data_IF_942939009007
#
_entry.id   IF_942939009007
#
_cell.length_a   1.000
_cell.length_b   1.000
_cell.length_c   1.000
_cell.angle_alpha   90.00
_cell.angle_beta   90.00
_cell.angle_gamma   90.00
#
_symmetry.space_group_name_H-M   'P 1'
#
loop_
_entity.id
_entity.type
_entity.pdbx_description
1 polymer ?
#
# COMPACT_ATOMS: atom_id res chain seq x y z
N UNK A 1 28.25 8.66 4.57
CA UNK A 1 28.76 7.26 3.84
C UNK A 1 28.44 7.54 2.45
N UNK A 2 27.07 7.92 1.90
CA UNK A 2 26.75 7.79 0.21
C UNK A 2 27.93 8.97 -0.37
N UNK A 3 27.17 10.03 0.04
CA UNK A 3 27.99 11.54 -0.34
C UNK A 3 29.17 11.97 -0.39
N UNK A 4 30.05 10.98 0.93
CA UNK A 4 31.21 11.01 0.93
C UNK A 4 32.40 10.76 0.39
N UNK A 5 31.86 9.24 0.01
CA UNK A 5 32.24 9.08 -1.77
C UNK A 5 31.69 9.47 -2.89
N UNK A 6 30.87 10.31 -2.88
CA UNK A 6 30.79 10.76 -4.28
C UNK A 6 29.00 9.98 -5.01
N UNK A 7 28.91 9.20 -4.13
CA UNK A 7 27.48 8.37 -4.78
C UNK A 7 26.21 8.45 -4.71
N UNK A 8 25.25 8.64 -5.74
CA UNK A 8 23.44 9.61 -5.79
C UNK A 8 23.24 7.94 -5.58
N UNK A 9 21.95 8.33 -4.79
CA UNK A 9 21.06 7.58 -4.46
C UNK A 9 19.78 7.78 -5.27
N UNK A 10 19.47 6.38 -5.44
CA UNK A 10 17.88 6.29 -5.71
C UNK A 10 17.40 5.90 -4.16
N UNK A 11 15.96 6.73 -4.21
CA UNK A 11 15.34 6.39 -2.50
C UNK A 11 14.10 5.22 -3.02
N UNK A 12 13.74 4.28 -2.44
CA UNK A 12 12.46 3.67 -2.48
C UNK A 12 12.09 3.96 -0.90
N UNK A 13 10.90 4.33 -1.08
CA UNK A 13 10.04 4.61 0.05
C UNK A 13 9.00 3.20 -0.08
N UNK A 14 9.33 2.39 1.18
CA UNK A 14 8.55 1.35 1.69
C UNK A 14 7.09 1.05 2.27
N UNK A 15 6.35 1.32 1.99
CA UNK A 15 4.76 1.67 2.45
C UNK A 15 4.22 -0.15 2.64
N UNK A 16 5.22 -1.36 2.98
CA UNK A 16 4.87 -2.26 2.83
C UNK A 16 5.42 -2.90 4.06
N UNK A 17 4.83 -4.33 4.39
CA UNK A 17 5.97 -5.15 5.27
C UNK A 17 6.30 -5.96 4.22
N UNK A 18 7.81 -6.56 4.77
CA UNK A 18 8.65 -7.36 4.06
C UNK A 18 9.41 -8.93 5.03
N UNK A 19 8.55 -9.60 4.71
CA UNK A 19 8.72 -10.70 5.44
C UNK A 19 9.59 -11.29 5.50
N UNK A 20 11.14 -11.11 4.45
CA UNK A 20 12.12 -11.95 4.60
C UNK A 20 12.92 -10.73 5.41
N UNK A 21 12.98 -9.84 5.44
CA UNK A 21 13.80 -8.68 5.97
C UNK A 21 13.04 -8.79 7.81
N UNK A 22 11.82 -9.30 8.03
CA UNK A 22 11.34 -8.76 9.23
C UNK A 22 10.98 -7.66 9.57
N UNK A 23 10.35 -6.79 8.89
CA UNK A 23 9.91 -5.68 8.12
C UNK A 23 8.73 -5.74 8.60
N UNK A 24 8.16 -5.21 9.83
CA UNK A 24 6.86 -5.42 9.56
C UNK A 24 5.72 -3.89 9.34
N UNK A 25 4.72 -3.43 9.49
CA UNK A 25 4.07 -2.27 9.22
C UNK A 25 4.07 -1.70 10.69
N UNK A 26 4.30 -0.42 10.86
CA UNK A 26 4.12 0.23 12.24
C UNK A 26 2.47 -0.06 13.00
N UNK A 27 2.88 -0.57 14.51
CA UNK A 27 2.31 -0.99 15.22
C UNK A 27 0.47 -0.65 15.12
N UNK A 28 0.59 0.71 14.63
CA UNK A 28 -0.42 1.57 14.60
C UNK A 28 -1.50 0.79 13.63
N UNK A 29 -0.99 0.83 12.17
CA UNK A 29 -1.54 0.89 11.14
C UNK A 29 -2.05 -1.04 11.39
N UNK A 30 -0.95 -1.82 12.33
CA UNK A 30 -1.88 -3.42 12.08
C UNK A 30 -2.92 -3.47 12.99
N UNK A 31 -2.81 -2.67 14.19
CA UNK A 31 -3.81 -2.09 15.11
C UNK A 31 -5.62 -2.17 14.17
N UNK A 32 -5.38 -1.26 13.48
CA UNK A 32 -6.28 -0.42 12.53
C UNK A 32 -6.77 -1.38 11.66
N UNK A 33 -6.02 -2.58 11.22
CA UNK A 33 -6.47 -3.92 10.57
C UNK A 33 -6.91 -4.63 11.17
N UNK A 34 -6.63 -5.26 12.78
CA UNK A 34 -7.23 -6.31 13.43
C UNK A 34 -8.68 -5.32 13.72
N UNK A 35 -9.22 -3.87 14.19
CA UNK A 35 -10.34 -3.49 14.01
C UNK A 35 -11.31 -2.94 12.89
N UNK A 36 -10.73 -3.10 12.08
CA UNK A 36 -11.49 -3.31 10.85
C UNK A 36 -11.41 -4.63 9.89
N UNK A 37 -11.99 -5.97 9.49
CA UNK A 37 -11.20 -6.90 9.21
C UNK A 37 -11.90 -6.63 8.01
N UNK A 38 -13.11 -5.97 7.63
CA UNK A 38 -13.78 -5.69 6.46
C UNK A 38 -12.88 -5.47 5.36
N UNK A 39 -11.78 -4.77 5.29
CA UNK A 39 -10.94 -3.85 4.99
C UNK A 39 -9.95 -5.10 4.23
N UNK A 40 -9.40 -4.77 2.44
CA UNK A 40 -8.66 -5.47 2.03
C UNK A 40 -8.94 -7.33 2.51
N UNK A 41 -10.20 -7.37 1.71
CA UNK A 41 -10.62 -8.83 2.22
C UNK A 41 -10.84 -9.32 0.73
N UNK A 42 -10.04 -10.43 0.34
CA UNK A 42 -10.66 -11.25 -0.96
C UNK A 42 -12.00 -12.17 -1.04
N UNK A 43 -12.04 -12.74 -2.19
CA UNK A 43 -13.93 -13.10 -1.76
C UNK A 43 -13.92 -14.67 -0.90
N UNK A 44 -12.95 -15.06 -0.62
CA UNK A 44 -12.73 -15.71 0.06
C UNK A 44 -12.49 -15.63 1.80
N UNK A 45 -12.82 -14.69 1.81
CA UNK A 45 -12.38 -13.67 3.23
C UNK A 45 -10.69 -13.68 4.04
N UNK A 46 -9.95 -14.07 2.87
CA UNK A 46 -9.13 -13.87 3.36
C UNK A 46 -8.20 -12.51 3.60
N UNK A 47 -7.30 -12.05 4.51
CA UNK A 47 -6.84 -10.70 4.90
C UNK A 47 -5.38 -10.77 4.47
N UNK A 48 -4.98 -9.21 3.52
CA UNK A 48 -3.52 -9.08 4.16
C UNK A 48 -3.18 -8.16 4.32
N UNK A 49 -2.34 -8.98 5.36
CA UNK A 49 -1.60 -7.83 6.92
C UNK A 49 -0.56 -6.79 6.29
N UNK A 50 0.34 -7.09 4.97
CA UNK A 50 1.36 -6.65 4.72
C UNK A 50 1.58 -5.61 3.79
N UNK A 51 0.08 -4.85 3.33
CA UNK A 51 0.41 -3.68 2.49
C UNK A 51 -1.16 -3.05 2.79
N UNK A 52 -1.28 -1.59 3.09
CA UNK A 52 -2.42 -1.01 2.74
C UNK A 52 -3.11 -1.21 1.75
N UNK A 53 -3.59 -1.57 1.03
CA UNK A 53 -4.15 -1.63 -0.64
C UNK A 53 -4.85 0.04 -0.80
N UNK A 54 -5.29 0.22 -2.33
CA UNK A 54 -6.00 1.03 -2.68
C UNK A 54 -7.21 1.52 -2.51
N UNK A 55 -8.13 0.48 -1.66
CA UNK A 55 -9.18 -0.01 -1.38
C UNK A 55 -9.79 0.82 0.19
N UNK A 56 -8.77 2.23 0.59
CA UNK A 56 -8.62 2.96 1.69
C UNK A 56 -8.25 4.58 1.54
N UNK A 57 -7.82 4.37 0.12
CA UNK A 57 -7.23 5.59 -0.06
C UNK A 57 -7.78 6.76 -0.13
N UNK A 58 -9.23 6.94 0.25
CA UNK A 58 -10.21 7.83 0.66
C UNK A 58 -10.57 8.23 1.69
N UNK A 59 -10.34 6.85 2.30
CA UNK A 59 -11.44 6.34 3.58
C UNK A 59 -10.69 6.91 4.80
N UNK A 60 -11.13 7.82 5.78
CA UNK A 60 -10.71 8.57 6.99
C UNK A 60 -10.29 7.23 8.26
N UNK A 61 -9.80 6.19 8.16
CA UNK A 61 -9.69 5.31 8.60
C UNK A 61 -8.16 5.06 9.56
N UNK A 62 -7.25 5.95 9.05
CA UNK A 62 -6.06 5.86 9.61
C UNK A 62 -6.20 7.30 11.10
N UNK A 63 -7.29 7.07 11.79
CA UNK A 63 -6.88 7.74 12.54
C UNK A 63 -7.41 9.33 12.60
N UNK A 64 -8.64 9.22 11.62
CA UNK A 64 -9.19 10.22 11.02
C UNK A 64 -8.28 10.97 9.29
N UNK A 65 -7.31 9.93 9.47
CA UNK A 65 -6.52 10.56 8.06
C UNK A 65 -7.41 9.47 7.20
N UNK A 66 -7.18 10.00 5.35
CA UNK A 66 -6.62 8.92 4.51
C UNK A 66 -5.41 8.45 4.29
N UNK A 67 -5.20 7.37 3.19
CA UNK A 67 -3.62 7.13 3.19
C UNK A 67 -3.09 7.89 2.41
N UNK A 68 -4.00 8.41 1.22
CA UNK A 68 -3.18 9.69 0.77
C UNK A 68 -2.26 10.98 1.33
N UNK A 69 -3.47 10.96 2.63
CA UNK A 69 -2.39 12.22 3.50
C UNK A 69 -1.70 11.42 4.22
N UNK A 70 -1.48 10.39 4.77
CA UNK A 70 -0.65 9.51 5.56
C UNK A 70 0.90 10.01 4.63
N UNK A 71 0.45 9.54 3.70
CA UNK A 71 2.13 8.89 2.54
C UNK A 71 2.63 10.47 2.10
N UNK A 72 1.37 12.09 1.72
CA UNK A 72 1.45 13.23 1.66
C UNK A 72 2.60 13.63 3.10
N UNK A 73 2.17 13.73 4.13
CA UNK A 73 3.04 14.02 5.32
C UNK A 73 4.07 13.20 6.20
N UNK A 74 4.58 11.85 5.40
CA UNK A 74 5.36 10.76 5.50
C UNK A 74 6.71 11.84 4.06
N UNK A 75 6.21 12.11 3.17
CA UNK A 75 7.00 12.50 2.09
C UNK A 75 7.49 14.13 2.62
N UNK A 76 6.77 14.97 2.79
CA UNK A 76 6.89 16.09 3.53
C UNK A 76 7.92 15.82 4.62
N UNK A 77 7.84 15.08 5.57
CA UNK A 77 8.69 14.54 6.81
C UNK A 77 10.70 14.25 5.85
N UNK A 78 10.30 13.63 5.09
CA UNK A 78 11.15 13.20 3.86
C UNK A 78 12.32 14.25 3.46
N UNK A 79 11.37 14.69 2.85
CA UNK A 79 11.74 16.30 1.98
C UNK A 79 12.55 17.09 3.05
N UNK A 80 11.79 17.28 3.84
CA UNK A 80 12.18 18.27 5.11
C UNK A 80 13.57 18.00 6.03
N UNK A 81 13.91 16.39 6.32
CA UNK A 81 14.54 15.94 6.83
C UNK A 81 15.48 15.84 5.99
N UNK A 82 15.82 15.41 4.69
CA UNK A 82 16.65 15.06 3.89
C UNK A 82 16.91 16.48 2.69
N UNK A 83 16.82 17.62 2.93
CA UNK A 83 16.45 18.95 1.97
C UNK A 83 17.54 18.71 1.72
N UNK A 84 18.78 18.91 2.52
CA UNK A 84 20.24 19.16 1.87
C UNK A 84 20.89 18.51 1.11
N UNK A 85 20.21 17.39 0.71
CA UNK A 85 20.69 16.15 -0.30
C UNK A 85 19.65 16.08 -1.38
N UNK A 86 19.05 16.40 -1.42
CA UNK A 86 18.07 16.35 -2.36
C UNK A 86 18.57 17.36 -3.91
N UNK A 87 18.21 16.74 -5.18
CA UNK A 87 19.05 17.31 -6.14
C UNK A 87 20.57 17.17 -5.99
N UNK A 88 20.87 16.36 -5.11
CA UNK A 88 22.66 16.56 -5.20
C UNK A 88 23.08 14.91 -5.13
N UNK A 89 22.72 14.29 -3.71
CA UNK A 89 22.62 12.81 -3.66
C UNK A 89 21.75 12.12 -3.73
N UNK A 90 20.43 12.90 -3.35
CA UNK A 90 19.45 12.04 -3.51
C UNK A 90 18.69 12.46 -5.12
N UNK A 91 18.80 11.88 -6.12
CA UNK A 91 18.76 12.06 -7.41
C UNK A 91 17.46 11.59 -7.75
N UNK A 92 16.83 10.51 -7.12
CA UNK A 92 15.61 9.61 -7.60
C UNK A 92 14.93 9.25 -6.53
N UNK A 93 13.66 9.27 -6.21
CA UNK A 93 12.53 8.59 -5.33
C UNK A 93 11.58 7.58 -5.94
N UNK A 94 11.47 6.31 -5.35
CA UNK A 94 10.11 5.57 -6.09
C UNK A 94 9.41 5.63 -4.81
N UNK A 95 8.34 5.41 -4.96
CA UNK A 95 7.14 5.06 -3.69
C UNK A 95 6.42 3.97 -4.08
N UNK A 96 6.44 2.89 -3.01
CA UNK A 96 5.59 1.58 -3.58
C UNK A 96 3.92 1.71 -2.96
N UNK A 97 3.24 0.89 -3.86
CA UNK A 97 1.66 1.40 -3.91
C UNK A 97 1.22 0.00 -3.19
N UNK A 98 1.87 -0.85 -2.90
CA UNK A 98 1.27 -2.19 -3.20
C UNK A 98 2.28 -3.19 -2.50
N UNK A 99 1.85 -4.57 -2.49
CA UNK A 99 2.33 -5.97 -1.85
C UNK A 99 3.86 -5.52 -2.73
N UNK A 100 5.11 -6.41 -1.86
CA UNK A 100 6.26 -6.13 -2.63
C UNK A 100 7.15 -4.83 -3.27
N UNK A 101 6.49 -3.94 -3.18
CA UNK A 101 6.63 -2.81 -3.66
C UNK A 101 6.12 -2.17 -4.66
N UNK A 102 5.02 -3.14 -5.18
CA UNK A 102 4.75 -2.65 -6.70
C UNK A 102 2.82 -2.10 -6.96
N UNK A 103 2.62 -1.65 -8.22
CA UNK A 103 1.71 -0.62 -7.98
C UNK A 103 0.69 -2.33 -8.23
N UNK A 104 -0.14 -2.74 -7.48
CA UNK A 104 -0.84 -3.82 -7.94
C UNK A 104 -1.82 -4.00 -7.06
N UNK A 105 -3.08 -5.41 -7.27
CA UNK A 105 -3.66 -5.77 -5.84
C UNK A 105 -2.56 -7.28 -6.03
N UNK A 106 -3.12 -7.47 -4.77
CA UNK A 106 -2.57 -9.01 -3.80
C UNK A 106 -3.00 -10.33 -4.83
N UNK A 107 -3.44 -10.21 -6.31
CA UNK A 107 -3.85 -11.02 -7.00
C UNK A 107 -3.48 -12.85 -6.89
N UNK A 108 -2.28 -12.90 -7.01
CA UNK A 108 -1.56 -14.08 -6.46
C UNK A 108 -1.76 -14.31 -4.91
N UNK A 109 -2.50 -14.58 -3.91
CA UNK A 109 -2.07 -15.08 -3.37
C UNK A 109 -0.90 -16.10 -2.66
N UNK A 110 0.42 -16.29 -2.48
CA UNK A 110 1.70 -16.46 -2.17
C UNK A 110 0.85 -17.74 -0.70
N UNK A 111 0.19 -18.68 -1.44
CA UNK A 111 -0.41 -20.01 -0.32
C UNK A 111 1.13 -21.15 -0.23
N UNK A 112 1.61 -20.01 0.86
CA UNK A 112 3.05 -21.34 1.20
C UNK A 112 3.51 -22.23 0.14
N UNK A 113 4.54 -21.32 -0.67
CA UNK A 113 5.17 -22.21 -1.36
C UNK A 113 5.76 -21.47 -3.34
N UNK A 114 5.56 -20.35 -2.82
CA UNK A 114 5.79 -19.50 -4.33
C UNK A 114 5.60 -19.67 -5.54
N UNK A 115 4.71 -20.86 -5.90
CA UNK A 115 4.30 -20.96 -7.14
C UNK A 115 2.96 -20.35 -7.37
N UNK A 116 3.10 -20.24 -8.61
CA UNK A 116 1.52 -19.25 -9.03
C UNK A 116 0.90 -20.76 -9.83
N UNK A 117 0.05 -21.23 -9.11
CA UNK A 117 -0.39 -21.86 -9.94
C UNK A 117 -2.24 -21.93 -10.85
N UNK A 118 -2.23 -20.77 -11.27
CA UNK A 118 -3.12 -20.38 -11.78
C UNK A 118 -3.23 -18.48 -12.15
N UNK A 119 -4.64 -18.26 -12.67
CA UNK A 119 -4.90 -17.06 -13.39
C UNK A 119 -5.00 -15.92 -12.50
N UNK A 120 -4.44 -15.68 -10.94
CA UNK A 120 -4.98 -14.99 -9.55
C UNK A 120 -6.68 -14.79 -9.72
N UNK A 121 -7.16 -13.90 -8.28
CA UNK A 121 -8.19 -13.32 -8.39
C UNK A 121 -7.88 -12.16 -7.86
N UNK A 122 -9.35 -11.36 -8.15
CA UNK A 122 -9.77 -10.21 -7.98
C UNK A 122 -9.30 -9.87 -6.49
N UNK A 123 -9.20 -8.57 -6.17
CA UNK A 123 -8.51 -8.04 -4.98
C UNK A 123 -9.87 -7.21 -4.63
N UNK A 124 -10.99 -7.02 -5.27
CA UNK A 124 -11.97 -5.99 -5.10
C UNK A 124 -12.98 -6.41 -4.13
N UNK A 125 -13.22 -7.03 -3.05
CA UNK A 125 -14.54 -7.68 -2.81
C UNK A 125 -14.67 -7.50 -0.77
N UNK A 126 -13.73 -6.17 -0.98
CA UNK A 126 -13.50 -5.47 0.21
C UNK A 126 -15.04 -4.32 0.26
N UNK A 127 -15.75 -4.36 1.30
CA UNK A 127 -17.01 -3.45 1.57
C UNK A 127 -17.06 -2.42 0.58
N UNK A 128 -15.84 -0.96 0.78
CA UNK A 128 -15.83 0.10 0.49
C UNK A 128 -15.43 -0.21 -1.62
N UNK A 129 -14.84 -1.22 -2.44
CA UNK A 129 -15.02 -1.61 -3.24
C UNK A 129 -16.05 -1.71 -4.22
N UNK A 130 -16.83 -2.92 -2.90
CA UNK A 130 -18.36 -3.29 -3.94
C UNK A 130 -18.99 -2.08 -3.55
N UNK A 131 -18.85 -0.88 -2.88
CA UNK A 131 -19.63 0.06 -2.62
C UNK A 131 -19.40 1.26 -3.66
N UNK A 132 -18.24 1.37 -4.15
CA UNK A 132 -17.66 2.30 -5.30
C UNK A 132 -18.10 1.71 -6.76
N UNK A 133 -18.29 -0.27 -7.10
CA UNK A 133 -18.54 -1.04 -8.00
C UNK A 133 -19.96 -0.33 -8.16
N UNK A 134 -20.67 -0.53 -7.22
CA UNK A 134 -22.14 -0.60 -7.15
C UNK A 134 -22.75 1.16 -7.74
N UNK A 135 -21.66 1.90 -7.14
CA UNK A 135 -22.02 3.65 -7.22
C UNK A 135 -21.75 3.78 -9.06
N UNK A 136 -20.74 2.89 -9.40
CA UNK A 136 -20.52 3.30 -10.65
C UNK A 136 -21.28 2.88 -11.60
N UNK A 137 -21.89 1.45 -11.32
CA UNK A 137 -23.39 0.71 -11.54
C UNK A 137 -24.40 1.73 -12.03
N UNK A 138 -24.66 2.22 -10.88
CA UNK A 138 -25.84 3.10 -11.31
C UNK A 138 -25.85 4.86 -11.33
N UNK A 139 -24.63 4.82 -11.96
CA UNK A 139 -24.13 6.02 -12.60
C UNK A 139 -24.09 5.88 -14.36
N UNK A 140 -23.84 4.78 -14.33
CA UNK A 140 -24.02 4.62 -15.97
C UNK A 140 -25.22 3.37 -16.04
N UNK A 141 -26.23 3.47 -15.60
CA UNK A 141 -27.43 2.75 -16.20
C UNK A 141 -27.35 1.49 -15.87
N UNK A 142 -26.38 0.92 -15.33
CA UNK A 142 -26.42 -0.92 -15.29
C UNK A 142 -26.10 -1.61 -13.71
N UNK A 143 -27.49 -1.24 -12.88
CA UNK A 143 -27.37 -1.52 -11.78
C UNK A 143 -27.35 -2.64 -11.21
N UNK A 144 -27.55 -3.90 -11.84
CA UNK A 144 -27.53 -4.95 -12.11
C UNK A 144 -26.56 -6.09 -11.89
#
# INVERSE_FOLDING_TARGET
>A
MARDVGLKLHVSLCFHAAKQAKIELPNWVSKIGEAQPNIFTDRSGRRYKECMLLAVDDLHVLYGKTLVQVYQEFLESFKSSFSNLMGSTIVDVSMSLGLDGELGYPSWPSAGGGKITGVGEFQSYDKNMLKYLQEHTQATGNPF
#
